data_IF_284603269524
#
_entry.id   IF_284603269524
#
_cell.length_a   1.000
_cell.length_b   1.000
_cell.length_c   1.000
_cell.angle_alpha   90.00
_cell.angle_beta   90.00
_cell.angle_gamma   90.00
#
_symmetry.space_group_name_H-M   'P 1'
#
loop_
_entity.id
_entity.type
_entity.pdbx_description
1 polymer ?
#
# COMPACT_ATOMS: atom_id res chain seq x y z
N UNK A 1 16.60 12.14 -10.78
CA UNK A 1 16.32 10.79 -10.92
C UNK A 1 15.56 10.54 -9.42
N UNK A 2 14.20 10.62 -9.44
CA UNK A 2 13.14 11.10 -8.49
C UNK A 2 13.01 10.04 -7.26
N UNK A 3 12.83 8.63 -7.96
CA UNK A 3 12.71 7.68 -6.89
C UNK A 3 13.94 6.73 -6.56
N UNK A 4 13.67 6.80 -5.41
CA UNK A 4 14.89 5.52 -4.56
C UNK A 4 15.78 4.22 -5.11
N UNK A 5 14.47 3.80 -5.64
CA UNK A 5 14.77 2.38 -6.50
C UNK A 5 14.44 3.05 -8.21
N UNK A 6 15.05 2.89 -8.83
CA UNK A 6 15.49 3.50 -10.44
C UNK A 6 14.64 2.27 -11.26
N UNK A 7 12.91 2.88 -11.43
CA UNK A 7 12.11 2.12 -11.46
C UNK A 7 10.99 2.82 -12.15
N UNK A 8 10.60 2.51 -12.77
CA UNK A 8 9.64 3.61 -13.77
C UNK A 8 7.86 2.84 -13.06
N UNK A 9 7.49 2.99 -12.09
CA UNK A 9 6.11 2.39 -11.97
C UNK A 9 5.08 3.26 -13.01
N UNK A 10 4.19 2.19 -13.77
CA UNK A 10 3.68 1.87 -14.70
C UNK A 10 3.62 3.42 -15.22
N UNK A 11 4.09 3.50 -16.89
CA UNK A 11 3.33 4.55 -17.87
C UNK A 11 2.16 4.05 -17.81
N UNK A 12 0.97 4.26 -17.55
CA UNK A 12 0.07 3.96 -17.96
C UNK A 12 -0.73 3.71 -19.49
N UNK A 13 -0.72 1.72 -19.48
CA UNK A 13 -0.92 1.38 -20.42
C UNK A 13 -1.64 0.59 -20.17
N UNK A 14 -2.41 0.21 -21.73
CA UNK A 14 -3.97 -0.66 -21.58
C UNK A 14 -3.42 -2.29 -21.24
N UNK A 15 -4.06 -2.54 -20.57
CA UNK A 15 -3.85 -4.01 -20.50
C UNK A 15 -4.00 -4.67 -22.38
N UNK A 16 -2.72 -5.78 -22.46
CA UNK A 16 -2.88 -6.46 -23.56
C UNK A 16 -4.04 -7.64 -23.96
N UNK A 17 -4.15 -7.97 -23.09
CA UNK A 17 -5.16 -9.50 -23.25
C UNK A 17 -6.32 -8.81 -22.32
N UNK A 18 -7.52 -9.33 -23.12
CA UNK A 18 -8.87 -9.08 -22.67
C UNK A 18 -9.30 -10.40 -22.19
N UNK A 19 -8.49 -11.24 -21.70
CA UNK A 19 -8.91 -12.53 -21.01
C UNK A 19 -9.69 -12.10 -19.61
N UNK A 20 -11.00 -13.27 -19.36
CA UNK A 20 -11.44 -13.42 -17.70
C UNK A 20 -10.82 -13.79 -16.79
N UNK A 21 -9.70 -13.64 -16.82
CA UNK A 21 -9.28 -13.97 -15.27
C UNK A 21 -9.23 -12.59 -14.57
N UNK A 22 -8.76 -13.05 -13.05
CA UNK A 22 -9.23 -11.87 -11.83
C UNK A 22 -7.80 -10.82 -12.35
N UNK A 23 -6.95 -11.39 -12.89
CA UNK A 23 -5.83 -10.15 -12.62
C UNK A 23 -5.96 -9.46 -13.98
N UNK A 24 -6.50 -9.77 -14.77
CA UNK A 24 -6.72 -9.20 -16.42
C UNK A 24 -7.96 -7.80 -16.20
N UNK A 25 -9.05 -8.58 -15.15
CA UNK A 25 -9.84 -7.21 -14.83
C UNK A 25 -9.01 -6.21 -13.54
N UNK A 26 -8.42 -6.98 -12.54
CA UNK A 26 -7.92 -5.76 -12.02
C UNK A 26 -6.95 -4.89 -12.76
N UNK A 27 -6.21 -5.67 -13.79
CA UNK A 27 -5.10 -4.62 -14.39
C UNK A 27 -6.27 -3.37 -15.04
N UNK A 28 -7.25 -3.78 -15.68
CA UNK A 28 -8.10 -3.46 -16.58
C UNK A 28 -8.84 -2.20 -15.63
N UNK A 29 -9.23 -2.63 -14.81
CA UNK A 29 -9.74 -1.22 -13.77
C UNK A 29 -8.77 -0.22 -12.92
N UNK A 30 -8.00 -0.90 -12.86
CA UNK A 30 -6.50 0.43 -12.26
C UNK A 30 -6.50 1.18 -13.27
N UNK A 31 -6.16 0.95 -14.44
CA UNK A 31 -5.81 1.33 -16.01
C UNK A 31 -6.97 2.48 -15.87
N UNK A 32 -8.26 2.08 -16.13
CA UNK A 32 -9.78 2.55 -16.48
C UNK A 32 -9.76 4.11 -15.03
N UNK A 33 -9.37 3.34 -14.25
CA UNK A 33 -9.44 4.60 -12.66
C UNK A 33 -8.29 5.78 -13.25
N UNK A 34 -7.18 4.97 -13.79
CA UNK A 34 -6.51 6.22 -13.94
C UNK A 34 -6.41 7.29 -15.03
N UNK A 35 -7.38 6.50 -16.08
CA UNK A 35 -7.54 7.82 -17.06
C UNK A 35 -8.76 8.59 -17.11
N UNK A 36 -9.71 7.89 -15.87
CA UNK A 36 -10.62 8.32 -15.87
C UNK A 36 -10.31 9.79 -14.72
N UNK A 37 -9.66 9.30 -13.79
CA UNK A 37 -8.70 10.47 -12.68
C UNK A 37 -8.05 11.36 -13.69
N UNK A 38 -7.63 11.34 -14.64
CA UNK A 38 -6.95 12.33 -15.37
C UNK A 38 -7.38 12.84 -16.45
N UNK A 39 -8.60 12.68 -16.95
CA UNK A 39 -9.76 13.16 -17.81
C UNK A 39 -9.98 14.08 -16.86
N UNK A 40 -10.02 13.94 -15.45
CA UNK A 40 -11.04 14.28 -14.29
C UNK A 40 -10.53 15.86 -14.16
N UNK A 41 -9.07 15.80 -14.78
CA UNK A 41 -7.55 16.82 -13.69
C UNK A 41 -6.98 16.61 -12.42
N UNK A 42 -7.44 15.22 -11.83
CA UNK A 42 -7.48 15.14 -10.28
C UNK A 42 -5.60 14.65 -10.30
N UNK A 43 -5.29 13.95 -11.77
CA UNK A 43 -4.35 12.83 -11.28
C UNK A 43 -3.26 13.40 -12.93
N UNK A 44 -2.17 13.20 -12.50
CA UNK A 44 -1.45 13.10 -13.73
C UNK A 44 -0.97 11.91 -14.26
N UNK A 45 -0.95 11.51 -15.56
CA UNK A 45 -0.44 10.14 -15.97
C UNK A 45 1.11 10.10 -15.65
N UNK A 46 1.88 11.10 -15.88
CA UNK A 46 3.07 10.86 -15.25
C UNK A 46 3.40 10.54 -14.31
N UNK A 47 2.99 9.36 -13.78
CA UNK A 47 3.17 9.17 -12.23
C UNK A 47 4.71 9.18 -12.45
N UNK A 48 5.76 8.48 -12.79
CA UNK A 48 6.88 9.09 -12.27
C UNK A 48 7.64 10.32 -11.79
N UNK A 49 6.93 11.66 -12.73
CA UNK A 49 7.54 12.70 -12.35
C UNK A 49 6.10 13.45 -11.27
N UNK A 50 4.82 12.97 -11.18
CA UNK A 50 3.90 13.33 -10.46
C UNK A 50 3.58 12.22 -9.49
N UNK A 51 3.96 11.92 -8.37
CA UNK A 51 3.91 10.87 -7.20
C UNK A 51 2.35 11.10 -7.11
N UNK A 52 1.71 10.01 -6.91
CA UNK A 52 0.07 9.77 -6.35
C UNK A 52 -0.02 10.26 -4.89
N UNK A 53 0.63 11.31 -4.23
CA UNK A 53 1.07 11.88 -3.09
C UNK A 53 -0.31 12.21 -2.71
N UNK A 54 -0.61 11.67 -1.98
CA UNK A 54 -2.50 12.01 -0.93
C UNK A 54 -3.38 11.95 -1.91
N UNK A 55 -3.49 10.88 -2.95
CA UNK A 55 -4.25 10.08 -3.86
C UNK A 55 -4.94 9.18 -3.43
N UNK A 56 -4.19 8.43 -2.40
CA UNK A 56 -4.75 6.70 -1.79
C UNK A 56 -6.45 6.90 -1.99
N UNK A 57 -6.74 7.85 -0.80
CA UNK A 57 -8.24 7.62 -0.80
C UNK A 57 -9.31 7.67 -1.98
N UNK A 58 -9.11 8.58 -2.49
CA UNK A 58 -9.82 8.69 -4.01
C UNK A 58 -9.45 7.80 -4.92
N UNK A 59 -8.11 7.03 -5.07
CA UNK A 59 -7.94 5.95 -6.18
C UNK A 59 -8.31 4.96 -5.55
N UNK A 60 -8.53 4.53 -4.14
CA UNK A 60 -9.28 3.53 -3.44
C UNK A 60 -10.33 3.38 -3.56
N UNK A 61 -11.29 4.46 -3.82
CA UNK A 61 -12.50 4.47 -3.74
C UNK A 61 -13.29 4.40 -5.48
N UNK A 62 -11.93 4.66 -6.17
CA UNK A 62 -12.78 4.98 -7.66
C UNK A 62 -12.24 2.84 -8.22
N UNK A 63 -11.40 2.75 -7.63
CA UNK A 63 -11.41 1.24 -8.31
C UNK A 63 -12.20 0.45 -7.42
N UNK A 64 -12.80 0.68 -6.04
CA UNK A 64 -13.51 0.13 -5.37
C UNK A 64 -15.29 0.00 -6.31
N UNK A 65 -15.57 1.35 -6.66
CA UNK A 65 -16.77 1.62 -7.15
C UNK A 65 -16.54 0.71 -8.34
N UNK A 66 -15.74 0.47 -9.10
CA UNK A 66 -15.83 -0.29 -10.64
C UNK A 66 -15.42 -1.81 -10.05
N UNK A 67 -14.71 -2.05 -9.06
CA UNK A 67 -14.81 -3.48 -8.36
C UNK A 67 -16.62 -3.99 -7.72
N UNK A 68 -17.22 -3.24 -7.31
CA UNK A 68 -18.51 -3.66 -7.17
C UNK A 68 -19.31 -3.60 -8.42
N UNK A 69 -19.14 -2.59 -9.18
CA UNK A 69 -19.85 -2.77 -10.80
C UNK A 69 -19.83 -3.88 -11.42
N UNK A 70 -18.48 -4.61 -11.09
CA UNK A 70 -18.35 -6.05 -11.77
C UNK A 70 -18.80 -6.91 -10.85
N UNK A 71 -19.63 -6.59 -9.72
CA UNK A 71 -19.91 -7.60 -8.30
C UNK A 71 -18.76 -8.27 -7.87
N UNK A 72 -17.49 -7.77 -7.70
CA UNK A 72 -16.78 -8.32 -7.02
C UNK A 72 -16.03 -7.90 -5.72
N UNK A 73 -15.88 -8.32 -4.77
CA UNK A 73 -15.95 -8.21 -3.29
C UNK A 73 -14.71 -7.49 -2.64
N UNK A 74 -14.10 -6.36 -3.19
CA UNK A 74 -13.46 -5.43 -2.23
C UNK A 74 -13.78 -4.67 -0.76
N UNK A 75 -12.99 -5.15 -0.05
CA UNK A 75 -13.02 -4.25 1.32
C UNK A 75 -11.72 -3.32 1.46
N UNK A 76 -12.26 -2.09 1.91
CA UNK A 76 -11.18 -1.18 2.24
C UNK A 76 -11.14 -0.66 3.89
N UNK A 77 -9.72 -0.94 3.62
CA UNK A 77 -8.62 -0.78 4.63
C UNK A 77 -7.89 0.25 5.06
N UNK A 78 -7.94 0.85 6.48
CA UNK A 78 -6.80 1.74 6.53
C UNK A 78 -5.89 0.93 7.35
N UNK A 79 -4.25 0.86 6.68
CA UNK A 79 -3.46 0.51 7.27
C UNK A 79 -3.20 0.40 8.57
N UNK A 80 -3.09 2.02 8.84
CA UNK A 80 -3.40 1.82 10.45
C UNK A 80 -3.95 1.05 11.31
N UNK A 81 -5.14 0.49 10.74
CA UNK A 81 -6.24 -0.52 11.43
C UNK A 81 -5.71 -1.76 11.69
N UNK A 82 -4.75 -2.43 10.53
CA UNK A 82 -4.22 -3.67 10.07
C UNK A 82 -3.44 -3.79 11.13
N UNK A 83 -2.93 -2.78 11.55
CA UNK A 83 -0.83 -3.02 12.30
C UNK A 83 -1.53 -2.28 13.98
N UNK A 84 -2.72 -1.78 14.12
CA UNK A 84 -3.02 -1.66 15.14
C UNK A 84 -1.68 -0.29 15.76
N UNK A 85 -1.44 0.43 15.17
CA UNK A 85 -0.21 1.45 15.57
C UNK A 85 -0.19 2.61 14.92
N UNK A 86 0.08 3.82 15.59
CA UNK A 86 0.18 5.22 14.76
C UNK A 86 1.40 4.92 13.03
N UNK A 87 0.52 4.83 11.99
CA UNK A 87 1.88 4.47 10.62
C UNK A 87 1.36 5.49 10.01
N UNK A 88 2.26 6.09 8.93
CA UNK A 88 2.19 6.89 7.70
C UNK A 88 0.40 6.60 6.91
N UNK A 89 -0.40 7.16 7.51
CA UNK A 89 -1.59 7.16 6.49
C UNK A 89 -1.83 6.53 5.35
N UNK A 90 -2.60 5.38 5.56
CA UNK A 90 -2.35 4.82 4.05
C UNK A 90 -3.89 4.23 3.75
N UNK A 91 -4.15 3.99 2.36
CA UNK A 91 -5.82 3.97 2.21
C UNK A 91 -5.77 2.21 1.19
N UNK A 92 -5.98 1.03 1.54
CA UNK A 92 -6.03 0.07 0.54
C UNK A 92 -7.34 -0.65 0.01
N UNK A 93 -7.22 -1.45 -0.96
CA UNK A 93 -7.99 -2.67 -1.02
C UNK A 93 -7.90 -4.10 -0.93
N UNK A 94 -8.50 -4.93 -0.43
CA UNK A 94 -8.41 -6.41 -0.45
C UNK A 94 -9.46 -6.85 -0.73
N UNK A 95 -9.28 -7.57 -1.69
CA UNK A 95 -10.12 -8.38 -3.13
C UNK A 95 -10.16 -9.87 -2.02
N UNK A 96 -11.05 -10.44 -2.54
CA UNK A 96 -11.05 -12.07 -2.22
C UNK A 96 -11.72 -12.54 -3.57
N UNK A 97 -11.05 -13.07 -3.99
CA UNK A 97 -12.20 -13.76 -5.36
C UNK A 97 -11.47 -15.24 -5.32
N UNK A 98 -12.63 -16.07 -4.93
CA UNK A 98 -12.64 -17.65 -4.55
C UNK A 98 -11.65 -17.75 -3.30
N UNK A 99 -10.37 -18.71 -3.88
CA UNK A 99 -9.34 -19.29 -2.70
C UNK A 99 -7.94 -18.34 -2.88
N UNK A 100 -8.23 -17.19 -3.82
CA UNK A 100 -7.03 -16.05 -3.69
C UNK A 100 -7.19 -14.78 -3.21
N UNK A 101 -6.76 -14.20 -2.35
CA UNK A 101 -6.43 -12.83 -1.72
C UNK A 101 -5.42 -12.15 -2.41
N UNK A 102 -5.87 -10.84 -2.77
CA UNK A 102 -5.85 -9.70 -3.10
C UNK A 102 -5.21 -7.96 -2.90
N UNK A 103 -4.27 -7.81 -2.75
CA UNK A 103 -3.98 -6.54 -1.85
C UNK A 103 -3.81 -5.44 -3.13
N UNK A 104 -4.48 -4.88 -3.32
CA UNK A 104 -4.78 -3.42 -4.29
C UNK A 104 -4.23 -2.06 -3.93
N UNK A 105 -3.10 -1.65 -4.67
CA UNK A 105 -2.64 -0.04 -4.11
C UNK A 105 -2.32 0.25 -5.34
N UNK A 106 -3.00 0.85 -5.67
CA UNK A 106 -2.21 1.66 -7.31
C UNK A 106 -1.37 2.66 -6.85
N UNK A 107 -1.37 3.40 -5.98
CA UNK A 107 -0.74 4.25 -5.23
C UNK A 107 0.40 3.94 -4.64
N UNK A 108 0.77 3.16 -4.32
CA UNK A 108 1.74 2.52 -3.73
C UNK A 108 3.11 3.30 -4.09
N UNK A 109 3.26 3.68 -5.01
CA UNK A 109 4.42 4.38 -5.57
C UNK A 109 4.68 6.00 -5.08
N UNK A 110 3.63 6.52 -4.09
CA UNK A 110 3.62 7.62 -3.83
C UNK A 110 5.13 7.73 -2.45
N UNK A 111 5.60 6.14 -2.06
CA UNK A 111 5.66 5.99 -0.79
C UNK A 111 7.54 5.92 -1.31
N UNK A 112 7.71 5.98 -2.91
CA UNK A 112 9.35 5.99 -2.97
C UNK A 112 10.17 6.91 -3.52
N UNK A 113 9.28 7.66 -3.28
CA UNK A 113 10.11 9.25 -3.41
C UNK A 113 11.62 9.59 -2.85
N UNK A 114 12.65 9.58 -3.75
CA UNK A 114 14.08 9.80 -3.11
C UNK A 114 14.13 10.76 -2.13
N UNK A 115 13.51 11.63 -2.35
CA UNK A 115 13.36 13.05 -1.02
C UNK A 115 12.92 12.45 -0.16
N UNK A 116 11.96 11.63 0.03
CA UNK A 116 11.19 11.29 1.36
C UNK A 116 11.71 9.62 2.28
N UNK A 117 12.79 9.50 1.40
CA UNK A 117 13.26 7.86 1.85
C UNK A 117 14.53 8.57 2.09
N UNK A 118 14.50 8.69 2.89
CA UNK A 118 16.18 9.46 4.09
C UNK A 118 15.96 9.45 5.43
N UNK A 119 17.42 9.21 6.24
CA UNK A 119 16.73 9.33 7.50
C UNK A 119 16.65 10.28 8.05
N UNK A 120 17.01 11.88 7.52
CA UNK A 120 16.50 12.74 7.81
C UNK A 120 15.23 13.08 8.01
N UNK A 121 14.71 12.36 7.58
CA UNK A 121 12.95 12.20 7.73
C UNK A 121 12.03 11.98 9.11
N UNK A 122 13.64 11.74 10.23
CA UNK A 122 13.29 11.13 11.50
C UNK A 122 12.66 12.61 12.17
N UNK A 123 11.95 12.62 12.66
CA UNK A 123 11.95 13.99 13.51
C UNK A 123 11.80 12.90 14.74
N UNK A 124 12.47 13.22 15.99
CA UNK A 124 12.46 13.00 17.03
C UNK A 124 12.52 13.74 17.93
N UNK A 125 11.41 13.80 19.35
CA UNK A 125 11.59 14.88 20.61
C UNK A 125 12.49 13.51 21.69
N UNK A 126 13.72 14.47 21.61
CA UNK A 126 14.50 13.45 22.83
C UNK A 126 14.27 13.62 23.73
N UNK A 127 13.80 14.54 24.24
CA UNK A 127 13.28 14.84 25.64
C UNK A 127 11.76 13.77 25.95
N UNK A 128 11.59 13.21 25.21
CA UNK A 128 9.92 12.31 25.47
C UNK A 128 10.47 11.24 24.73
N UNK A 129 11.94 11.22 24.41
CA UNK A 129 11.50 9.81 23.40
C UNK A 129 10.93 9.58 22.70
N UNK A 130 9.68 10.15 21.78
CA UNK A 130 9.15 10.04 20.41
C UNK A 130 9.54 10.56 19.71
N UNK A 131 8.90 9.48 18.58
CA UNK A 131 8.97 9.85 17.13
C UNK A 131 8.14 10.11 16.61
N UNK A 132 8.00 11.45 15.70
CA UNK A 132 7.10 12.22 15.65
C UNK A 132 6.79 12.55 13.86
N UNK A 133 7.87 12.09 13.29
CA UNK A 133 7.54 11.84 11.97
C UNK A 133 8.80 10.72 11.87
N UNK A 134 8.34 9.94 10.31
CA UNK A 134 9.36 9.18 10.00
C UNK A 134 9.79 9.13 8.27
N UNK A 135 10.70 8.72 7.27
CA UNK A 135 10.46 8.09 6.28
C UNK A 135 8.75 7.69 5.75
N UNK A 136 9.28 7.82 4.32
CA UNK A 136 8.25 6.93 3.30
C UNK A 136 8.52 5.35 3.85
N UNK A 137 7.56 4.79 4.08
CA UNK A 137 7.80 3.22 3.46
C UNK A 137 8.81 2.38 3.15
N UNK A 138 9.38 3.44 1.75
CA UNK A 138 10.25 2.70 0.49
C UNK A 138 11.55 2.79 1.52
N UNK A 139 11.71 3.25 2.33
CA UNK A 139 12.76 3.74 2.99
C UNK A 139 13.40 2.11 3.58
N UNK A 140 12.41 1.57 3.73
CA UNK A 140 12.47 0.42 4.43
C UNK A 140 13.10 -0.91 3.50
N UNK A 141 13.09 -0.53 2.10
CA UNK A 141 13.65 -1.49 1.16
C UNK A 141 14.82 -0.88 0.70
N UNK A 142 16.08 -0.13 1.13
CA UNK A 142 16.97 0.39 0.24
C UNK A 142 17.70 -0.85 -0.06
N UNK A 143 17.61 -1.68 0.81
CA UNK A 143 19.03 -2.97 0.61
C UNK A 143 18.30 -4.27 0.34
N UNK A 144 16.96 -4.34 0.71
CA UNK A 144 16.76 -5.93 0.22
C UNK A 144 16.12 -6.07 -0.86
N UNK A 145 16.38 -6.82 -2.03
CA UNK A 145 16.02 -6.89 -3.25
C UNK A 145 14.83 -7.87 -3.49
N UNK A 146 14.98 -8.96 -2.59
CA UNK A 146 13.69 -9.55 -2.22
C UNK A 146 12.23 -8.33 -2.15
N UNK A 147 12.54 -7.81 -1.14
CA UNK A 147 11.53 -6.55 -0.95
C UNK A 147 11.23 -5.84 -2.14
N UNK A 148 11.85 -5.31 -2.92
CA UNK A 148 11.73 -4.50 -3.68
C UNK A 148 11.35 -5.00 -5.05
N UNK A 149 11.53 -6.82 -4.87
CA UNK A 149 10.81 -6.90 -6.18
C UNK A 149 9.42 -7.30 -6.17
N UNK A 150 8.98 -7.41 -4.59
CA UNK A 150 7.44 -6.70 -4.24
C UNK A 150 6.56 -5.78 -4.57
N UNK A 151 7.48 -4.87 -3.91
CA UNK A 151 7.03 -3.46 -4.41
C UNK A 151 7.25 -2.71 -5.39
N UNK A 152 8.08 -3.57 -6.41
CA UNK A 152 7.78 -3.09 -7.63
C UNK A 152 6.49 -3.45 -8.70
N UNK A 153 6.60 -4.92 -8.38
CA UNK A 153 5.24 -5.32 -8.66
C UNK A 153 4.06 -4.91 -8.63
N UNK A 154 3.84 -4.23 -6.85
CA UNK A 154 2.50 -3.13 -6.49
C UNK A 154 2.33 -2.39 -7.66
N UNK A 155 3.68 -1.54 -7.47
CA UNK A 155 3.71 -0.29 -8.17
C UNK A 155 3.81 -0.50 -9.81
N UNK A 156 3.99 -1.93 -10.38
CA UNK A 156 3.35 -2.07 -12.22
C UNK A 156 2.29 -2.31 -12.17
N UNK A 157 1.85 -3.20 -11.05
CA UNK A 157 0.45 -3.72 -11.11
C UNK A 157 -0.78 -2.92 -10.36
N UNK A 158 -0.79 -2.19 -9.83
CA UNK A 158 -1.74 -1.72 -8.78
C UNK A 158 -2.00 -2.61 -7.58
N UNK A 159 -1.49 -3.72 -8.04
CA UNK A 159 -1.75 -4.99 -6.85
C UNK A 159 -0.95 -6.23 -6.85
N UNK A 160 -0.87 -7.09 -5.94
CA UNK A 160 -0.73 -8.06 -5.66
C UNK A 160 -1.07 -9.29 -5.16
N UNK A 161 -0.90 -10.91 -5.41
CA UNK A 161 -1.37 -11.91 -4.66
C UNK A 161 -0.84 -11.74 -3.11
N UNK A 162 -1.94 -11.25 -2.02
CA UNK A 162 -1.42 -11.35 -0.80
C UNK A 162 -1.54 -12.92 -0.43
N UNK A 163 -0.48 -13.07 0.61
CA UNK A 163 -0.05 -14.25 1.05
C UNK A 163 0.91 -13.83 2.19
N UNK A 164 1.05 -15.10 3.14
CA UNK A 164 2.46 -14.52 4.24
C UNK A 164 3.66 -14.17 3.84
N UNK A 165 4.22 -13.99 2.99
CA UNK A 165 4.88 -13.06 2.76
C UNK A 165 4.85 -12.00 1.68
N UNK A 166 3.81 -11.84 0.84
CA UNK A 166 3.50 -10.92 0.51
C UNK A 166 3.13 -9.82 1.33
N UNK A 167 1.60 -10.41 2.37
CA UNK A 167 1.54 -9.31 3.76
C UNK A 167 2.67 -8.87 4.42
N UNK A 168 3.85 -10.13 4.74
CA UNK A 168 5.12 -9.26 5.46
C UNK A 168 5.34 -8.28 4.97
N UNK A 169 6.17 -8.58 3.60
CA UNK A 169 6.79 -7.50 3.23
C UNK A 169 5.74 -6.30 3.12
N UNK A 170 4.55 -5.92 2.65
CA UNK A 170 4.40 -5.15 2.69
C UNK A 170 3.62 -4.06 3.41
N UNK A 171 3.26 -4.96 5.17
CA UNK A 171 2.69 -4.62 5.97
C UNK A 171 4.15 -3.99 7.09
N UNK A 172 5.41 -4.72 6.67
CA UNK A 172 6.64 -4.47 7.23
C UNK A 172 6.86 -3.05 7.05
N UNK A 173 6.84 -2.35 6.20
CA UNK A 173 7.24 -1.47 6.03
C UNK A 173 6.51 -0.32 6.29
N UNK A 174 5.73 -0.60 6.78
CA UNK A 174 5.14 0.71 7.29
C UNK A 174 5.00 0.42 9.31
N UNK A 175 4.98 -0.97 9.61
CA UNK A 175 4.98 -1.18 11.27
C UNK A 175 6.26 -1.09 11.58
N UNK A 176 7.59 -1.11 10.81
CA UNK A 176 8.65 -0.39 11.11
C UNK A 176 9.11 0.75 11.13
N UNK A 177 8.32 1.72 10.56
CA UNK A 177 8.22 3.07 10.43
C UNK A 177 7.12 4.05 11.45
N UNK A 178 6.24 2.75 12.37
CA UNK A 178 5.53 3.56 13.14
C UNK A 178 6.39 4.75 14.19
N UNK A 179 4.96 5.79 14.38
CA UNK A 179 5.71 6.90 15.14
C UNK A 179 4.88 6.37 16.53
N UNK A 180 5.52 7.01 17.57
CA UNK A 180 5.04 7.15 19.28
C UNK A 180 6.44 6.90 19.55
N UNK A 181 6.58 6.16 20.77
CA UNK A 181 7.33 6.09 21.95
C UNK A 181 8.94 5.51 21.15
N UNK A 182 10.04 6.10 21.28
CA UNK A 182 10.95 5.67 20.47
C UNK A 182 12.19 4.45 21.54
N UNK A 183 11.32 4.35 22.35
CA UNK A 183 12.42 3.02 22.80
C UNK A 183 12.30 2.09 21.66
N UNK A 184 11.51 1.49 21.13
CA UNK A 184 11.85 0.60 19.56
C UNK A 184 12.50 0.98 19.33
N UNK A 185 13.59 2.29 18.59
CA UNK A 185 14.38 2.79 17.71
C UNK A 185 15.47 2.31 18.65
N UNK A 186 15.77 2.57 19.69
CA UNK A 186 16.78 1.59 20.87
C UNK A 186 17.31 0.38 20.90
N UNK A 187 15.78 -0.50 20.73
CA UNK A 187 16.18 -1.72 20.15
C UNK A 187 16.37 -2.18 18.97
N UNK A 188 16.75 -1.32 17.39
CA UNK A 188 16.66 -1.33 16.23
C UNK A 188 17.51 -3.23 16.07
N UNK A 189 18.06 -3.79 17.22
CA UNK A 189 18.00 -5.59 16.82
C UNK A 189 16.71 -6.28 17.11
N UNK A 190 15.64 -5.94 17.70
CA UNK A 190 14.55 -6.36 17.85
C UNK A 190 13.34 -5.99 18.02
N UNK A 191 12.93 -5.25 17.17
CA UNK A 191 11.10 -4.62 16.87
C UNK A 191 10.33 -6.93 16.82
N UNK A 192 9.58 -6.56 17.75
CA UNK A 192 9.27 -8.00 17.52
C UNK A 192 8.59 -8.16 15.62
N UNK A 193 9.41 -9.18 15.51
CA UNK A 193 8.73 -9.63 13.77
C UNK A 193 7.59 -10.09 14.26
N UNK A 194 6.78 -9.63 13.22
CA UNK A 194 5.22 -10.14 12.86
C UNK A 194 5.76 -11.02 12.18
N UNK A 195 4.71 -11.24 11.51
CA UNK A 195 4.33 -12.87 10.70
C UNK A 195 3.91 -12.49 9.75
N UNK A 196 4.18 -12.35 8.35
CA UNK A 196 2.90 -12.57 7.55
C UNK A 196 0.97 -12.86 8.03
N UNK A 197 1.13 -13.81 8.51
CA UNK A 197 0.23 -14.64 9.35
C UNK A 197 -0.92 -13.64 10.10
N UNK A 198 0.24 -12.89 11.15
CA UNK A 198 -0.93 -11.99 12.01
C UNK A 198 -0.99 -10.70 11.33
N UNK A 199 -0.47 -10.46 10.30
CA UNK A 199 -1.31 -9.61 9.12
C UNK A 199 -2.58 -9.97 8.58
N UNK A 200 -2.29 -11.07 8.13
CA UNK A 200 -3.69 -11.56 7.65
C UNK A 200 -5.14 -11.68 8.62
N UNK A 201 -5.09 -12.34 9.56
CA UNK A 201 -5.49 -12.44 10.93
C UNK A 201 -6.21 -11.59 11.14
N UNK A 202 -5.52 -10.06 11.29
CA UNK A 202 -5.69 -8.48 11.54
C UNK A 202 -6.86 -8.28 10.55
N UNK A 203 -6.66 -8.45 9.30
CA UNK A 203 -7.36 -8.33 8.04
C UNK A 203 -9.07 -9.10 8.35
N UNK A 204 -9.05 -10.40 8.72
CA UNK A 204 -10.18 -10.92 8.78
C UNK A 204 -10.80 -10.93 10.15
N UNK A 205 -10.14 -10.26 11.04
CA UNK A 205 -10.89 -9.65 11.99
C UNK A 205 -11.36 -8.71 11.82
N UNK A 206 -10.96 -7.42 11.19
CA UNK A 206 -11.80 -6.30 11.12
C UNK A 206 -12.51 -6.32 10.26
N UNK A 207 -12.41 -7.40 9.05
CA UNK A 207 -13.96 -8.03 8.32
C UNK A 207 -15.19 -7.78 8.97
N UNK A 208 -14.92 -8.89 9.84
CA UNK A 208 -15.94 -9.55 10.79
C UNK A 208 -16.69 -8.39 11.44
N UNK A 209 -15.86 -7.14 12.16
CA UNK A 209 -16.24 -6.75 13.10
C UNK A 209 -17.37 -5.59 12.06
N UNK A 210 -16.56 -5.39 10.84
CA UNK A 210 -17.34 -4.58 10.02
C UNK A 210 -19.08 -5.35 9.32
N UNK A 211 -18.83 -6.13 9.29
CA UNK A 211 -19.73 -6.69 9.24
C UNK A 211 -21.36 -6.78 10.26
N UNK A 212 -20.85 -6.60 11.48
CA UNK A 212 -21.07 -6.91 12.48
C UNK A 212 -22.38 -5.90 13.00
N UNK A 213 -20.80 -4.28 12.41
CA UNK A 213 -21.50 -2.81 12.96
C UNK A 213 -22.63 -2.65 11.46
N UNK A 214 -23.10 -3.26 10.77
CA UNK A 214 -23.94 -3.03 9.72
C UNK A 214 -25.06 -3.65 9.41
N UNK A 215 -25.65 -4.53 10.84
CA UNK A 215 -26.87 -5.13 11.53
C UNK A 215 -27.57 -4.52 12.64
N UNK A 216 -26.78 -2.98 13.03
CA UNK A 216 -27.53 -2.55 13.84
C UNK A 216 -28.06 -0.98 13.36
#
# INVERSE_FOLDING_TARGET
MKYIINFNPRMIKEPKNKEKNIKSVLERVIYLTFIELSNEGLIDLDIINNPLSFKCDLIRDRVLNKLNDLNLNATPFEVQNILDCDVHGHSILILEDEEEIYLIDPSYSQFFLKENCHEDKYLINQEKQMVLLTPDPGYYYLNNPHHINIARRIMEKGFIKLNQNTAKVYFDSFYKLRRGYSGFLETTGKTTELSGQTYLNSILKLKEKSKKSSFK
#
